data_IF_129994006967
#
_entry.id   IF_129994006967
#
_cell.length_a   1.000
_cell.length_b   1.000
_cell.length_c   1.000
_cell.angle_alpha   90.00
_cell.angle_beta   90.00
_cell.angle_gamma   90.00
#
_symmetry.space_group_name_H-M   'P 1'
#
loop_
_entity.id
_entity.type
_entity.pdbx_description
1 polymer ?
#
# COMPACT_ATOMS: atom_id res chain seq x y z
N UNK A 1 -17.45 7.68 -17.18
CA UNK A 1 -18.25 6.34 -16.67
C UNK A 1 -18.21 4.91 -17.97
N UNK A 2 -18.11 3.61 -17.76
CA UNK A 2 -18.35 2.77 -18.75
C UNK A 2 -16.80 2.20 -19.15
N UNK A 3 -15.82 2.93 -18.73
CA UNK A 3 -14.37 2.65 -18.85
C UNK A 3 -13.71 1.68 -17.53
N UNK A 4 -13.19 0.43 -18.46
CA UNK A 4 -12.31 0.03 -17.66
C UNK A 4 -11.34 0.77 -16.97
N UNK A 5 -10.70 0.24 -15.76
CA UNK A 5 -9.55 0.71 -15.06
C UNK A 5 -8.30 0.93 -16.15
N UNK A 6 -7.80 0.03 -16.95
CA UNK A 6 -6.69 0.12 -17.74
C UNK A 6 -6.95 1.70 -18.30
N UNK A 7 -8.31 1.83 -19.22
CA UNK A 7 -8.02 2.98 -19.49
C UNK A 7 -8.12 4.37 -19.28
N UNK A 8 -8.73 4.65 -18.45
CA UNK A 8 -8.64 5.75 -16.95
C UNK A 8 -7.31 6.28 -16.27
N UNK A 9 -6.78 5.18 -16.59
CA UNK A 9 -5.10 5.07 -15.28
C UNK A 9 -3.58 4.75 -15.96
N UNK A 10 -2.56 5.47 -16.23
CA UNK A 10 -1.66 5.23 -17.08
C UNK A 10 -1.45 3.33 -16.93
N UNK A 11 -0.99 3.34 -17.91
CA UNK A 11 -0.88 1.79 -18.54
C UNK A 11 -0.57 0.94 -17.54
N UNK A 12 0.64 0.75 -16.78
CA UNK A 12 1.17 0.04 -15.87
C UNK A 12 -0.33 0.03 -14.41
N UNK A 13 -0.44 0.47 -13.71
CA UNK A 13 -1.41 0.95 -12.30
C UNK A 13 -2.95 0.56 -12.80
N UNK A 14 -3.25 1.21 -14.37
CA UNK A 14 -4.86 0.71 -14.58
C UNK A 14 -4.72 -1.01 -14.90
N UNK A 15 -3.71 -1.35 -15.49
CA UNK A 15 -3.43 -3.03 -15.86
C UNK A 15 -3.84 -3.61 -14.12
N UNK A 16 -2.91 -3.02 -13.05
CA UNK A 16 -2.94 -3.62 -11.87
C UNK A 16 -4.69 -3.98 -11.42
N UNK A 17 -4.92 -2.86 -11.45
CA UNK A 17 -6.17 -2.08 -10.79
C UNK A 17 -7.52 -3.45 -11.87
N UNK A 18 -6.83 -3.36 -12.86
CA UNK A 18 -7.72 -4.55 -14.13
C UNK A 18 -7.92 -6.04 -13.71
N UNK A 19 -6.78 -6.32 -13.42
CA UNK A 19 -6.08 -7.41 -12.54
C UNK A 19 -6.87 -7.78 -11.56
N UNK A 20 -7.56 -6.99 -10.91
CA UNK A 20 -7.65 -6.99 -9.16
C UNK A 20 -9.30 -7.38 -9.30
N UNK A 21 -9.77 -6.81 -10.20
CA UNK A 21 -11.08 -6.22 -10.56
C UNK A 21 -11.91 -7.83 -11.38
N UNK A 22 -10.67 -8.52 -12.19
CA UNK A 22 -11.04 -9.63 -13.01
C UNK A 22 -10.74 -10.59 -11.80
N UNK A 23 -9.80 -10.80 -10.67
CA UNK A 23 -9.77 -11.75 -10.00
C UNK A 23 -11.31 -11.44 -9.22
N UNK A 24 -11.58 -11.22 -8.32
CA UNK A 24 -12.58 -10.42 -7.81
C UNK A 24 -13.96 -11.59 -8.55
N UNK A 25 -13.90 -10.67 -9.59
CA UNK A 25 -15.05 -11.24 -10.65
C UNK A 25 -15.15 -12.63 -11.24
N UNK A 26 -13.70 -13.28 -10.95
CA UNK A 26 -13.85 -14.41 -11.79
C UNK A 26 -14.08 -15.53 -10.45
N UNK A 27 -12.97 -15.07 -9.66
CA UNK A 27 -12.83 -16.06 -8.28
C UNK A 27 -13.89 -16.15 -6.92
N UNK A 28 -14.54 -14.87 -7.36
CA UNK A 28 -15.49 -13.95 -6.14
C UNK A 28 -14.82 -14.06 -4.84
N UNK A 29 -14.19 -13.55 -4.72
CA UNK A 29 -12.86 -13.38 -3.76
C UNK A 29 -13.01 -12.13 -3.59
N UNK A 30 -13.16 -12.09 -2.05
CA UNK A 30 -13.16 -10.05 -1.40
C UNK A 30 -11.71 -9.80 -1.45
N UNK A 31 -11.27 -9.05 -1.54
CA UNK A 31 -10.24 -8.05 -1.06
C UNK A 31 -10.23 -6.90 -0.09
N UNK A 32 -9.61 -7.13 0.98
CA UNK A 32 -9.73 -6.18 2.13
C UNK A 32 -8.47 -5.70 2.27
N UNK A 33 -8.41 -4.21 3.11
CA UNK A 33 -7.60 -3.23 2.88
C UNK A 33 -6.37 -3.37 2.59
N UNK A 34 -6.59 -3.64 0.88
CA UNK A 34 -5.51 -3.75 0.13
C UNK A 34 -4.98 -2.25 0.23
N UNK A 35 -3.79 -2.20 0.62
CA UNK A 35 -2.72 -0.74 0.12
C UNK A 35 -2.19 -0.59 -1.20
N UNK A 36 -2.62 0.17 -1.57
CA UNK A 36 -2.60 0.23 -3.31
C UNK A 36 -1.88 2.00 -3.66
N UNK A 37 -0.95 2.07 -4.05
CA UNK A 37 -0.98 3.47 -4.66
C UNK A 37 -1.78 4.03 -5.91
N UNK A 38 -1.98 5.30 -5.60
CA UNK A 38 -3.50 5.97 -6.47
C UNK A 38 -2.84 7.12 -7.17
N UNK A 39 -3.15 7.29 -8.30
CA UNK A 39 -2.39 8.40 -9.11
C UNK A 39 -3.91 9.25 -8.58
N UNK A 40 -3.72 10.90 -8.64
CA UNK A 40 -4.98 11.96 -8.10
C UNK A 40 -4.98 12.57 -9.15
N UNK A 41 -5.95 13.26 -9.27
CA UNK A 41 -6.34 14.43 -10.20
C UNK A 41 -4.98 15.45 -10.45
N UNK A 42 -4.10 15.70 -11.56
CA UNK A 42 -2.84 16.38 -11.62
C UNK A 42 -1.90 15.31 -11.64
N UNK A 43 -1.78 14.19 -11.66
CA UNK A 43 -0.39 13.22 -11.52
C UNK A 43 0.14 13.12 -10.04
N UNK A 44 -0.46 13.67 -8.68
CA UNK A 44 -0.13 13.63 -7.74
C UNK A 44 -0.15 11.97 -7.14
N UNK A 45 0.85 11.30 -6.88
CA UNK A 45 0.59 10.22 -6.10
C UNK A 45 0.12 9.90 -4.68
N UNK A 46 -0.50 9.24 -4.51
CA UNK A 46 -0.55 9.06 -2.96
C UNK A 46 -0.57 7.46 -2.82
N UNK A 47 -1.68 7.30 -1.79
CA UNK A 47 -2.02 6.26 -1.06
C UNK A 47 -3.30 5.84 -0.45
N UNK A 48 -3.59 4.58 -1.08
CA UNK A 48 -5.00 4.14 -0.77
C UNK A 48 -5.47 3.17 -0.12
N UNK A 49 -6.37 2.61 0.73
CA UNK A 49 -6.79 1.36 1.17
C UNK A 49 -8.09 1.10 0.57
N UNK A 50 -8.18 -0.08 -0.19
CA UNK A 50 -8.85 -0.53 -1.17
C UNK A 50 -9.39 -1.72 -0.72
N UNK A 51 -11.20 -1.95 -0.19
CA UNK A 51 -11.34 -3.43 -0.36
C UNK A 51 -12.60 -3.41 -1.72
N UNK A 52 -12.42 -4.81 -1.70
CA UNK A 52 -13.35 -5.06 -3.21
C UNK A 52 -14.21 -6.14 -3.24
N UNK A 53 -15.58 -6.51 -3.47
CA UNK A 53 -16.58 -7.51 -2.72
C UNK A 53 -16.95 -7.97 -3.97
N UNK A 54 -17.27 -9.18 -4.39
CA UNK A 54 -18.18 -9.80 -5.09
C UNK A 54 -19.74 -9.81 -4.81
N UNK A 55 -20.43 -9.15 -5.83
CA UNK A 55 -21.79 -8.79 -5.79
C UNK A 55 -22.25 -10.62 -6.44
N UNK A 56 -23.06 -11.02 -5.47
CA UNK A 56 -24.23 -12.48 -5.69
C UNK A 56 -25.31 -12.40 -5.94
N UNK A 57 -25.77 -12.80 -6.77
CA UNK A 57 -27.63 -12.85 -7.18
C UNK A 57 -27.48 -13.87 -5.98
N UNK A 58 -29.46 -14.17 -5.90
CA UNK A 58 -29.86 -15.10 -5.20
C UNK A 58 -29.52 -16.41 -5.67
N UNK A 59 -28.81 -16.92 -6.12
CA UNK A 59 -28.05 -18.04 -6.50
C UNK A 59 -26.88 -18.08 -6.11
N UNK A 60 -26.12 -17.53 -5.83
CA UNK A 60 -24.42 -17.22 -5.62
C UNK A 60 -23.77 -17.04 -6.55
N UNK A 61 -24.19 -16.77 -7.53
CA UNK A 61 -23.54 -16.37 -8.61
C UNK A 61 -22.76 -14.84 -8.83
N UNK A 62 -21.78 -14.63 -9.43
CA UNK A 62 -21.47 -13.28 -9.11
C UNK A 62 -21.94 -12.60 -10.44
N UNK A 63 -22.50 -11.64 -10.08
CA UNK A 63 -22.85 -10.66 -10.83
C UNK A 63 -22.24 -9.27 -11.23
N UNK A 64 -21.47 -8.93 -10.59
CA UNK A 64 -20.88 -7.74 -10.19
C UNK A 64 -19.36 -7.91 -9.16
N UNK A 65 -18.98 -6.57 -9.18
CA UNK A 65 -18.63 -6.19 -8.35
C UNK A 65 -18.69 -4.79 -7.19
N UNK A 66 -18.58 -4.75 -5.82
CA UNK A 66 -18.12 -2.92 -5.61
C UNK A 66 -16.77 -2.85 -5.09
N UNK A 67 -16.64 -1.67 -5.02
CA UNK A 67 -15.40 -1.35 -4.78
C UNK A 67 -15.22 -0.09 -3.45
N UNK A 68 -14.42 0.22 -2.79
CA UNK A 68 -14.40 1.04 -1.88
C UNK A 68 -13.04 1.46 -1.96
N UNK A 69 -12.64 2.90 -1.88
CA UNK A 69 -11.22 3.31 -1.84
C UNK A 69 -11.00 4.50 -0.60
N UNK A 70 -10.09 4.16 0.21
CA UNK A 70 -10.23 5.12 1.24
C UNK A 70 -8.52 6.01 1.25
N UNK A 71 -8.71 7.55 1.02
CA UNK A 71 -7.21 7.86 0.95
C UNK A 71 -6.83 7.80 2.33
N UNK A 72 -5.35 7.84 2.22
CA UNK A 72 -4.38 7.94 3.25
C UNK A 72 -3.61 9.43 3.77
N UNK A 73 -4.23 10.14 2.86
CA UNK A 73 -3.56 11.85 3.35
C UNK A 73 -3.96 12.36 4.57
N UNK A 74 -5.29 12.42 4.74
CA UNK A 74 -5.50 12.73 6.15
C UNK A 74 -5.31 11.85 7.20
N UNK A 75 -4.63 11.97 8.16
CA UNK A 75 -4.58 11.49 9.16
C UNK A 75 -5.11 12.66 10.55
N UNK A 76 -6.27 12.09 11.55
CA UNK A 76 -6.91 12.60 12.52
C UNK A 76 -6.05 13.00 13.55
N UNK A 77 -5.07 14.12 13.56
CA UNK A 77 -4.62 14.61 14.50
C UNK A 77 -5.18 14.76 15.77
N UNK A 78 -6.03 15.12 16.23
CA UNK A 78 -6.70 15.32 17.22
C UNK A 78 -7.33 14.14 18.02
N UNK A 79 -6.86 12.96 18.40
CA UNK A 79 -6.94 11.79 18.71
C UNK A 79 -6.22 11.46 20.08
N UNK A 80 -6.23 11.62 21.09
CA UNK A 80 -5.19 11.24 22.41
C UNK A 80 -4.09 10.73 22.17
N UNK A 81 -4.08 9.83 21.52
CA UNK A 81 -2.91 8.55 21.31
C UNK A 81 -1.97 9.21 20.14
N UNK A 82 -2.56 10.16 19.47
CA UNK A 82 -1.78 10.87 18.56
C UNK A 82 -0.45 10.49 18.49
N UNK A 83 0.27 12.02 19.59
CA UNK A 83 1.58 12.12 20.03
C UNK A 83 2.47 10.57 20.37
N UNK A 84 1.73 9.99 20.97
CA UNK A 84 2.26 8.44 21.33
C UNK A 84 2.46 7.48 19.42
N UNK A 85 1.20 7.65 19.07
CA UNK A 85 1.30 7.63 17.43
C UNK A 85 2.49 8.05 16.46
N UNK A 86 3.13 8.89 16.88
CA UNK A 86 3.33 10.07 15.82
C UNK A 86 5.18 9.63 16.02
N UNK A 87 5.28 9.55 17.70
CA UNK A 87 6.78 8.58 17.74
C UNK A 87 6.76 7.27 16.73
N UNK A 88 6.00 6.29 16.91
CA UNK A 88 5.78 5.07 16.30
C UNK A 88 6.07 5.42 14.72
N UNK A 89 5.42 6.30 13.90
CA UNK A 89 5.22 6.51 12.86
C UNK A 89 7.25 7.14 12.42
N UNK A 90 7.63 8.01 13.68
CA UNK A 90 8.62 8.63 13.04
C UNK A 90 9.73 7.87 13.12
N UNK A 91 9.57 6.51 14.02
CA UNK A 91 10.44 5.47 14.28
C UNK A 91 10.89 4.52 13.29
N UNK A 92 9.37 4.51 12.39
CA UNK A 92 9.11 3.44 11.31
C UNK A 92 9.92 4.32 9.88
N UNK A 93 9.78 5.58 10.01
CA UNK A 93 10.14 6.21 8.94
C UNK A 93 12.22 6.50 9.22
N UNK A 94 12.62 6.45 10.45
CA UNK A 94 13.73 6.30 10.46
C UNK A 94 14.36 5.32 10.34
N UNK A 95 13.84 3.91 10.85
CA UNK A 95 14.53 2.63 10.98
C UNK A 95 13.70 1.81 9.78
N UNK A 96 13.14 2.13 8.53
CA UNK A 96 12.38 1.27 7.87
C UNK A 96 13.27 0.15 7.31
N UNK A 97 14.84 0.69 6.52
CA UNK A 97 15.86 -0.42 5.85
C UNK A 97 15.99 -1.56 6.86
N UNK A 98 15.92 -1.49 7.75
CA UNK A 98 15.29 -2.85 8.47
C UNK A 98 14.33 -3.30 9.36
N UNK A 99 14.58 -4.43 9.97
CA UNK A 99 13.31 -5.19 10.80
C UNK A 99 13.22 -4.61 11.84
N UNK A 100 12.08 -4.04 11.84
CA UNK A 100 11.36 -3.51 13.28
C UNK A 100 10.18 -4.35 13.87
N UNK A 101 10.51 -5.09 15.70
CA UNK A 101 9.83 -5.66 16.21
C UNK A 101 8.97 -4.98 16.59
N UNK A 102 7.78 -5.35 17.17
CA UNK A 102 6.38 -5.16 17.85
C UNK A 102 6.87 -4.38 19.06
N UNK A 103 7.45 -5.20 19.69
CA UNK A 103 8.30 -5.03 20.85
C UNK A 103 9.08 -3.72 21.22
N UNK A 104 9.64 -3.08 20.07
CA UNK A 104 10.54 -2.01 20.11
C UNK A 104 9.02 -0.85 19.86
N UNK A 105 8.96 -1.03 19.19
CA UNK A 105 7.58 0.25 19.19
C UNK A 105 6.57 0.24 20.60
N UNK A 106 6.00 -0.80 21.18
CA UNK A 106 5.78 -0.88 22.95
C UNK A 106 6.57 0.12 23.57
N UNK A 107 8.33 -0.11 23.61
CA UNK A 107 8.69 0.21 24.28
C UNK A 107 8.70 1.84 23.79
N UNK A 108 8.75 2.39 22.50
CA UNK A 108 8.68 3.67 22.28
C UNK A 108 7.92 4.26 22.89
N UNK A 109 6.63 3.99 22.22
CA UNK A 109 5.08 4.22 22.46
C UNK A 109 4.55 4.68 24.17
N UNK A 110 5.27 3.52 24.93
CA UNK A 110 4.61 3.07 26.42
C UNK A 110 3.06 2.60 25.66
N UNK A 111 2.42 1.79 25.04
CA UNK A 111 1.68 1.46 24.25
C UNK A 111 1.90 -0.17 24.02
N UNK A 112 0.84 -0.25 24.62
CA UNK A 112 0.76 -2.22 24.46
C UNK A 112 0.68 -3.13 22.59
N UNK A 113 0.89 -4.20 22.39
CA UNK A 113 0.73 -4.41 21.08
C UNK A 113 -0.39 -3.80 20.79
N UNK A 114 -1.45 -4.56 20.88
CA UNK A 114 -3.52 -4.78 20.76
C UNK A 114 -3.32 -2.90 20.66
N UNK A 115 -2.88 -1.74 21.34
CA UNK A 115 -3.04 -0.41 21.39
C UNK A 115 -2.59 -0.20 20.54
N UNK A 116 -1.32 0.01 19.89
CA UNK A 116 -0.42 0.49 19.15
C UNK A 116 -1.11 -0.06 17.47
N UNK A 117 -1.83 -1.32 17.48
CA UNK A 117 -2.48 -2.01 16.34
C UNK A 117 -3.97 -1.26 16.12
N UNK A 118 -4.74 -1.40 17.06
CA UNK A 118 -5.71 -0.69 17.29
C UNK A 118 -6.03 0.57 16.71
N UNK A 119 -4.74 1.91 17.65
CA UNK A 119 -4.79 3.30 17.09
C UNK A 119 -4.40 3.57 15.75
N UNK A 120 -3.30 2.92 15.40
CA UNK A 120 -2.99 2.78 13.45
C UNK A 120 -3.39 2.71 13.11
N UNK A 121 -4.31 1.39 12.89
CA UNK A 121 -6.05 1.31 12.38
C UNK A 121 -6.83 2.34 12.43
N UNK A 122 -6.97 2.97 13.95
CA UNK A 122 -8.10 3.78 13.75
C UNK A 122 -7.86 5.29 13.40
N UNK A 123 -6.13 5.67 13.32
CA UNK A 123 -6.01 6.47 13.11
C UNK A 123 -5.61 6.90 11.79
N UNK A 124 -4.17 5.84 11.28
CA UNK A 124 -3.86 5.70 10.04
C UNK A 124 -4.45 5.00 9.16
N UNK A 125 -5.59 4.69 9.49
CA UNK A 125 -6.45 3.56 8.78
C UNK A 125 -5.19 1.95 8.57
N UNK A 126 -4.35 1.88 8.40
CA UNK A 126 -3.04 1.14 8.66
C UNK A 126 -2.59 0.09 9.79
N UNK A 127 -2.45 -0.96 9.71
CA UNK A 127 -1.53 -1.98 10.67
C UNK A 127 0.06 -1.11 10.60
N UNK A 128 0.61 -1.09 11.97
CA UNK A 128 1.64 -1.27 11.89
C UNK A 128 2.81 -1.43 11.21
N UNK A 129 2.47 -2.66 10.48
CA UNK A 129 3.39 -2.99 8.99
C UNK A 129 3.25 -3.05 7.79
N UNK A 130 1.85 -2.72 7.59
CA UNK A 130 1.36 -2.08 6.65
C UNK A 130 2.17 -0.41 6.30
N UNK A 131 2.05 0.06 7.60
CA UNK A 131 2.78 1.55 8.05
C UNK A 131 4.20 1.77 7.25
N UNK A 132 5.20 0.18 7.56
CA UNK A 132 6.70 -0.38 7.39
C UNK A 132 6.09 -0.36 5.87
N UNK A 133 5.44 -1.29 5.67
CA UNK A 133 5.35 -1.77 3.87
C UNK A 133 5.61 -0.28 3.04
N UNK A 134 4.04 0.70 3.18
CA UNK A 134 4.25 1.62 2.64
C UNK A 134 5.10 2.52 2.44
N UNK A 135 6.28 3.21 3.85
CA UNK A 135 7.52 3.88 4.06
C UNK A 135 8.16 2.95 2.88
N UNK A 136 8.60 1.36 3.27
CA UNK A 136 9.89 1.01 2.46
C UNK A 136 9.47 1.33 0.58
N UNK A 137 7.89 0.91 0.17
CA UNK A 137 7.97 1.39 -1.18
C UNK A 137 8.02 3.21 -1.80
N UNK A 138 7.47 3.71 -0.96
CA UNK A 138 7.90 5.82 -0.87
C UNK A 138 9.30 5.82 -1.15
N UNK A 139 10.04 4.93 -0.68
CA UNK A 139 11.68 5.14 -0.28
C UNK A 139 11.98 4.13 -1.93
N UNK A 140 11.35 3.25 -2.47
CA UNK A 140 11.63 2.86 -3.46
C UNK A 140 11.27 3.31 -4.53
N UNK A 141 10.45 4.07 -4.78
CA UNK A 141 9.79 4.91 -5.82
C UNK A 141 10.46 6.06 -6.08
N UNK A 142 11.15 6.74 -4.57
CA UNK A 142 12.32 7.89 -4.81
C UNK A 142 13.36 7.56 -5.20
N UNK A 143 13.83 6.25 -5.00
CA UNK A 143 15.21 5.78 -5.81
C UNK A 143 14.90 5.41 -7.05
N UNK A 144 13.90 4.74 -7.35
CA UNK A 144 13.42 4.71 -8.72
C UNK A 144 13.58 5.32 -10.13
N UNK A 145 13.59 6.55 -9.49
CA UNK A 145 13.55 7.72 -10.38
C UNK A 145 15.11 8.02 -10.95
N UNK A 146 16.25 7.28 -10.07
CA UNK A 146 17.72 7.24 -10.58
C UNK A 146 17.87 6.15 -11.09
N UNK A 147 19.43 5.49 -11.19
CA UNK A 147 20.30 4.80 -11.88
C UNK A 147 20.43 3.52 -11.06
N UNK A 148 19.91 3.80 -9.74
CA UNK A 148 20.22 2.91 -8.56
C UNK A 148 20.15 1.13 -9.04
N UNK A 149 20.75 0.37 -9.12
CA UNK A 149 20.65 -0.79 -9.32
C UNK A 149 19.52 -1.36 -8.26
N UNK A 150 17.98 -1.82 -9.22
CA UNK A 150 16.84 -2.27 -8.18
C UNK A 150 17.37 -3.55 -7.52
N UNK A 151 18.31 -4.37 -7.43
CA UNK A 151 18.62 -4.88 -6.07
C UNK A 151 19.29 -4.32 -5.26
N UNK A 152 20.60 -2.97 -5.41
CA UNK A 152 20.42 -2.38 -4.40
C UNK A 152 19.63 -1.51 -3.69
N UNK A 153 18.58 -1.19 -4.49
CA UNK A 153 17.13 -0.85 -3.83
C UNK A 153 16.13 -1.48 -3.44
N UNK A 154 16.41 -2.77 -3.06
CA UNK A 154 15.42 -3.76 -2.24
C UNK A 154 16.49 -3.63 -1.34
N UNK A 155 17.55 -3.96 -0.89
CA UNK A 155 18.50 -3.98 0.16
C UNK A 155 18.47 -2.44 1.36
N UNK A 156 18.33 -1.40 0.42
CA UNK A 156 18.17 -0.30 1.08
C UNK A 156 16.61 -0.11 1.90
N UNK A 157 15.88 -0.75 0.98
CA UNK A 157 14.50 -0.62 1.59
C UNK A 157 14.35 -1.55 2.42
N UNK A 158 15.21 -2.38 3.18
CA UNK A 158 15.09 -2.98 3.65
C UNK A 158 14.30 -4.93 3.73
N UNK A 159 14.50 -4.97 1.91
CA UNK A 159 13.89 -6.07 1.98
C UNK A 159 15.22 -7.31 2.06
N UNK A 160 15.24 -8.50 2.18
CA UNK A 160 16.19 -9.78 2.18
C UNK A 160 16.79 -9.67 0.98
N UNK A 161 16.05 -10.04 0.12
CA UNK A 161 16.22 -10.37 -1.12
C UNK A 161 15.27 -9.58 -2.25
N UNK A 162 15.44 -9.34 -3.65
CA UNK A 162 14.97 -8.82 -4.88
C UNK A 162 13.52 -9.27 -5.17
N UNK A 163 13.17 -10.78 -5.03
CA UNK A 163 12.30 -11.81 -5.29
C UNK A 163 11.30 -11.07 -4.33
N UNK A 164 11.38 -11.03 -3.49
CA UNK A 164 10.55 -10.45 -2.11
C UNK A 164 9.99 -9.19 -2.94
N UNK A 165 11.10 -8.41 -2.41
CA UNK A 165 10.95 -6.60 -2.90
C UNK A 165 9.90 -6.36 -4.43
N UNK A 166 10.48 -7.35 -5.70
CA UNK A 166 9.79 -7.49 -6.35
C UNK A 166 7.96 -7.59 -6.53
N UNK A 167 8.01 -8.67 -5.69
CA UNK A 167 6.70 -9.44 -5.68
C UNK A 167 5.76 -8.46 -5.05
N UNK A 168 6.28 -7.58 -3.56
CA UNK A 168 5.56 -6.51 -3.11
C UNK A 168 5.34 -5.79 -3.89
N UNK A 169 6.41 -4.74 -4.44
CA UNK A 169 6.81 -4.01 -5.33
C UNK A 169 4.99 -4.19 -6.03
N UNK A 170 5.30 -5.19 -6.99
CA UNK A 170 4.57 -5.30 -8.12
C UNK A 170 2.98 -5.35 -7.37
N UNK A 171 2.37 -6.00 -6.04
CA UNK A 171 1.49 -6.33 -5.19
C UNK A 171 0.67 -4.80 -5.21
N UNK A 172 1.32 -3.71 -4.72
CA UNK A 172 1.10 -2.60 -3.87
C UNK A 172 0.76 -1.30 -5.25
N UNK A 173 1.75 -1.57 -6.45
CA UNK A 173 2.06 -1.03 -7.56
C UNK A 173 1.28 -1.02 -8.47
N UNK A 174 1.16 -2.17 -8.77
CA UNK A 174 0.27 -2.86 -9.86
C UNK A 174 1.50 -3.45 -10.87
N UNK A 175 2.71 -2.58 -11.03
CA UNK A 175 4.03 -3.01 -11.67
C UNK A 175 5.08 -3.55 -11.30
N UNK A 176 5.94 -4.24 -11.91
CA UNK A 176 7.21 -4.61 -11.58
C UNK A 176 7.98 -3.31 -11.31
N UNK A 177 9.49 -3.58 -10.45
CA UNK A 177 10.25 -2.28 -10.40
C UNK A 177 11.00 -1.55 -11.30
N UNK A 178 11.01 -2.72 -12.15
CA UNK A 178 11.81 -2.33 -13.56
C UNK A 178 10.43 -1.57 -14.49
N UNK A 179 9.98 -1.99 -14.78
CA UNK A 179 8.42 -1.42 -15.24
C UNK A 179 8.31 -0.23 -14.94
N UNK A 180 8.18 -0.06 -14.00
CA UNK A 180 7.40 1.53 -12.83
C UNK A 180 9.01 2.49 -13.45
N UNK A 181 10.26 1.81 -13.29
CA UNK A 181 11.45 3.20 -13.47
C UNK A 181 11.39 3.30 -15.34
N UNK A 182 10.70 2.26 -16.09
CA UNK A 182 10.58 3.11 -17.10
C UNK A 182 9.87 4.29 -17.28
N UNK A 183 8.24 3.94 -16.83
CA UNK A 183 7.60 4.98 -16.94
C UNK A 183 7.65 6.43 -15.88
N UNK A 184 8.98 6.28 -15.76
CA UNK A 184 9.56 7.85 -14.78
C UNK A 184 10.60 8.57 -15.28
N UNK A 185 10.77 7.85 -16.60
CA UNK A 185 12.18 8.13 -17.13
C UNK A 185 11.53 8.29 -19.04
N UNK A 186 10.58 8.09 -19.11
CA UNK A 186 9.40 8.34 -21.03
C UNK A 186 8.37 9.67 -20.65
#
# INVERSE_FOLDING_TARGET
LGKPSADVFPSTLGQGYTEQDLRVLREGVTLRDQLEMHLYNGRERGWCLTQKLALRDVRGQVIGMAGISHDLQEAHARHPAWQRLAIVDDHIRRHYHRPIAMEELTVLSGMSIAQIERYCKRIFHLTPRQMIHKVRLEKATELLAGDTPITDIALQCGYTDHSAFSRQFKAMTGSTPRDFRLTLQG
#
